data_IF_301096065730
#
_entry.id   IF_301096065730
#
_cell.length_a   1.000
_cell.length_b   1.000
_cell.length_c   1.000
_cell.angle_alpha   90.00
_cell.angle_beta   90.00
_cell.angle_gamma   90.00
#
_symmetry.space_group_name_H-M   'P 1'
#
loop_
_entity.id
_entity.type
_entity.pdbx_description
1 polymer ?
#
# COMPACT_ATOMS: atom_id res chain seq x y z
N UNK A 1 -6.10 -12.84 19.81
CA UNK A 1 -6.57 -13.95 19.10
C UNK A 1 -6.66 -13.35 18.08
N UNK A 2 -5.79 -14.78 16.95
CA UNK A 2 -5.94 -14.40 15.45
C UNK A 2 -7.07 -14.11 14.85
N UNK A 3 -7.10 -13.46 13.90
CA UNK A 3 -7.96 -13.01 12.79
C UNK A 3 -7.60 -13.55 11.80
N UNK A 4 -7.64 -14.77 10.88
CA UNK A 4 -7.29 -15.38 9.77
C UNK A 4 -7.91 -14.64 8.38
N UNK A 5 -9.09 -14.16 8.53
CA UNK A 5 -10.32 -13.41 8.09
C UNK A 5 -9.52 -12.46 6.96
N UNK A 6 -9.54 -12.17 5.68
CA UNK A 6 -8.72 -11.20 5.09
C UNK A 6 -10.25 -10.66 4.15
N UNK A 7 -10.19 -9.17 4.26
CA UNK A 7 -11.72 -8.87 3.95
C UNK A 7 -11.03 -8.04 2.56
N UNK A 8 -11.47 -8.61 1.02
CA UNK A 8 -11.34 -7.88 -0.28
C UNK A 8 -12.16 -6.89 -0.35
N UNK A 9 -10.94 -5.67 -0.65
CA UNK A 9 -12.20 -4.72 -1.32
C UNK A 9 -11.55 -4.04 -3.01
N UNK A 10 -12.29 -4.15 -3.80
CA UNK A 10 -11.93 -3.49 -5.10
C UNK A 10 -12.33 -2.03 -5.08
N UNK A 11 -11.09 -1.47 -5.26
CA UNK A 11 -11.40 0.36 -5.10
C UNK A 11 -12.00 0.97 -7.04
N UNK A 12 -11.72 0.00 -7.95
CA UNK A 12 -11.77 0.33 -8.73
C UNK A 12 -10.48 1.35 -9.57
N UNK A 13 -11.22 2.48 -10.37
CA UNK A 13 -9.86 3.29 -10.49
C UNK A 13 -9.62 4.06 -9.90
N UNK A 14 -8.82 4.50 -9.22
CA UNK A 14 -8.27 5.56 -8.09
C UNK A 14 -6.64 6.05 -7.82
N UNK A 15 -6.73 7.77 -8.19
CA UNK A 15 -5.35 8.09 -7.66
C UNK A 15 -4.70 7.35 -6.86
N UNK A 16 -3.26 7.42 -7.46
CA UNK A 16 -1.73 6.89 -6.40
C UNK A 16 -2.35 7.60 -5.12
N UNK A 17 -2.56 9.48 -5.12
CA UNK A 17 -2.35 9.54 -3.87
C UNK A 17 -3.51 9.02 -2.69
N UNK A 18 -4.93 9.06 -3.08
CA UNK A 18 -5.91 8.65 -2.88
C UNK A 18 -6.07 7.16 -2.40
N UNK A 19 -4.88 6.50 -3.12
CA UNK A 19 -5.26 5.18 -2.97
C UNK A 19 -4.30 4.52 -1.33
N UNK A 20 -3.22 5.47 -1.65
CA UNK A 20 -2.11 5.86 -0.24
C UNK A 20 -2.85 6.33 0.83
N UNK A 21 -3.82 7.46 0.98
CA UNK A 21 -4.35 7.90 2.05
C UNK A 21 -4.94 6.73 2.54
N UNK A 22 -6.01 5.86 1.31
CA UNK A 22 -6.81 4.95 2.06
C UNK A 22 -6.13 3.91 2.79
N UNK A 23 -5.25 3.25 2.38
CA UNK A 23 -4.56 2.57 2.99
C UNK A 23 -3.69 3.14 4.12
N UNK A 24 -3.34 3.83 3.93
CA UNK A 24 -3.05 4.57 5.57
C UNK A 24 -3.89 4.77 6.72
N UNK A 25 -4.91 5.24 6.38
CA UNK A 25 -6.16 5.25 7.19
C UNK A 25 -6.40 3.61 7.53
N UNK A 26 -6.15 2.68 7.35
CA UNK A 26 -6.71 1.05 7.48
C UNK A 26 -5.23 0.64 8.11
N UNK A 27 -3.95 1.04 7.48
CA UNK A 27 -2.91 0.73 8.87
C UNK A 27 -2.67 1.38 9.79
N UNK A 28 -3.34 2.92 10.53
CA UNK A 28 -3.38 3.19 11.28
C UNK A 28 -4.85 2.65 11.88
N UNK A 29 -5.57 2.21 11.64
CA UNK A 29 -6.55 1.42 12.63
C UNK A 29 -6.43 0.30 13.04
N UNK A 30 -5.54 -0.37 12.32
CA UNK A 30 -4.94 -1.48 13.15
C UNK A 30 -4.16 -1.37 14.09
N UNK A 31 -2.97 -0.22 14.04
CA UNK A 31 -2.53 -0.16 14.91
C UNK A 31 -3.18 0.37 16.42
N UNK A 32 -4.06 1.44 16.07
CA UNK A 32 -4.67 2.00 17.31
C UNK A 32 -5.43 0.84 17.73
N UNK A 33 -5.88 -0.18 17.56
CA UNK A 33 -6.31 -1.63 17.81
C UNK A 33 -5.36 -1.97 18.67
N UNK A 34 -4.56 -2.42 18.30
CA UNK A 34 -3.30 -2.90 18.86
C UNK A 34 -2.85 -2.89 19.97
N UNK A 35 -2.35 -1.06 19.60
CA UNK A 35 -2.42 0.24 21.47
C UNK A 35 -3.45 -0.15 22.07
N UNK A 36 -4.85 0.16 22.08
CA UNK A 36 -5.87 -0.49 22.72
C UNK A 36 -5.61 -1.32 23.20
N UNK A 37 -5.42 -2.48 22.75
CA UNK A 37 -5.25 -3.95 23.67
C UNK A 37 -4.14 -3.99 24.44
N UNK A 38 -3.23 -3.49 24.52
CA UNK A 38 -2.13 -3.22 25.16
C UNK A 38 -2.37 -2.17 26.61
N UNK A 39 -3.08 -1.35 25.70
CA UNK A 39 -3.52 -0.45 27.01
C UNK A 39 -4.23 -1.17 28.21
N UNK A 40 -5.18 -1.76 27.55
CA UNK A 40 -6.71 -2.02 28.54
C UNK A 40 -6.36 -3.70 29.04
N UNK A 41 -5.40 -4.64 28.22
CA UNK A 41 -5.21 -5.99 28.61
C UNK A 41 -6.06 -6.55 28.02
N UNK A 42 -7.06 -6.15 26.83
CA UNK A 42 -7.95 -6.82 26.04
C UNK A 42 -7.29 -7.17 24.64
N UNK A 43 -8.20 -8.18 24.32
CA UNK A 43 -7.59 -9.06 22.71
C UNK A 43 -8.82 -8.95 21.62
N UNK A 44 -8.75 -7.22 21.24
CA UNK A 44 -10.04 -7.51 20.05
C UNK A 44 -9.02 -7.69 19.23
N UNK A 45 -9.71 -8.62 17.88
CA UNK A 45 -9.34 -8.84 16.99
C UNK A 45 -9.04 -7.34 15.95
N UNK A 46 -7.67 -7.58 15.62
CA UNK A 46 -7.92 -6.64 14.01
C UNK A 46 -7.71 -6.91 12.83
N UNK A 47 -8.74 -6.51 12.24
CA UNK A 47 -9.04 -6.70 10.54
C UNK A 47 -7.47 -7.09 9.90
N UNK A 48 -7.91 -7.52 8.62
CA UNK A 48 -7.13 -8.01 7.25
C UNK A 48 -7.49 -7.30 6.16
N UNK A 49 -6.66 -6.37 5.53
CA UNK A 49 -6.83 -6.10 4.28
C UNK A 49 -6.23 -6.41 2.96
N UNK A 50 -6.91 -6.80 1.67
CA UNK A 50 -6.47 -6.92 0.82
C UNK A 50 -7.33 -5.99 -0.54
N UNK A 51 -6.27 -4.90 -1.03
CA UNK A 51 -7.03 -4.40 -1.73
C UNK A 51 -6.49 -4.40 -2.95
N UNK A 52 -7.46 -4.25 -4.16
CA UNK A 52 -6.89 -3.94 -5.66
C UNK A 52 -7.61 -2.61 -6.21
N UNK A 53 -6.77 -2.01 -6.94
CA UNK A 53 -6.47 -0.65 -7.11
C UNK A 53 -6.11 -0.85 -9.08
N UNK A 54 -6.52 0.33 -9.67
CA UNK A 54 -6.07 0.68 -11.20
C UNK A 54 -6.08 1.96 -11.04
N UNK A 55 -4.60 1.98 -10.86
CA UNK A 55 -4.75 3.54 -11.04
C UNK A 55 -4.20 4.60 -12.38
N UNK A 56 -4.71 5.92 -12.82
CA UNK A 56 -4.49 6.63 -13.33
C UNK A 56 -2.89 6.68 -13.92
N UNK A 57 -2.54 7.11 -15.04
CA UNK A 57 -0.85 6.94 -15.39
C UNK A 57 0.16 7.70 -14.04
N UNK A 58 0.52 6.97 -13.79
CA UNK A 58 1.18 7.56 -12.30
C UNK A 58 2.89 6.49 -12.44
N UNK A 59 3.76 7.73 -12.12
CA UNK A 59 5.05 7.11 -11.69
C UNK A 59 5.81 7.09 -10.58
N UNK A 60 6.01 6.54 -10.18
CA UNK A 60 6.73 6.43 -8.65
C UNK A 60 7.90 6.37 -8.50
N UNK A 61 9.05 7.26 -7.88
CA UNK A 61 9.79 7.23 -7.65
C UNK A 61 10.18 6.89 -5.91
N UNK A 62 11.24 5.44 -5.94
CA UNK A 62 11.65 4.81 -4.56
C UNK A 62 12.52 5.14 -3.76
N UNK A 63 13.45 5.14 -2.62
CA UNK A 63 13.87 6.04 -1.81
C UNK A 63 15.59 5.91 -2.51
N UNK A 64 15.73 4.80 -3.58
CA UNK A 64 16.92 4.47 -3.75
C UNK A 64 17.36 5.18 -5.10
N UNK A 65 16.29 5.53 -5.47
CA UNK A 65 15.84 5.64 -6.97
C UNK A 65 16.48 7.39 -7.34
N UNK A 66 16.87 7.72 -8.47
CA UNK A 66 17.40 8.93 -9.00
C UNK A 66 16.33 8.83 -9.84
N UNK A 67 15.19 10.90 -10.08
CA UNK A 67 14.94 11.27 -10.73
C UNK A 67 15.80 11.16 -12.08
N UNK A 68 16.40 11.35 -12.41
CA UNK A 68 17.51 11.43 -14.25
C UNK A 68 16.90 10.08 -14.60
N UNK A 69 16.48 8.93 -13.85
CA UNK A 69 15.50 7.83 -14.24
C UNK A 69 14.83 7.76 -14.97
N UNK A 70 13.73 9.25 -15.11
CA UNK A 70 12.60 9.00 -15.23
C UNK A 70 12.88 10.30 -17.09
N UNK A 71 12.01 9.01 -18.10
CA UNK A 71 12.26 9.43 -19.14
C UNK A 71 11.96 10.59 -20.16
N UNK A 72 11.11 10.87 -19.12
CA UNK A 72 9.50 11.63 -19.73
C UNK A 72 9.68 12.79 -18.85
N UNK A 73 10.20 14.16 -18.97
CA UNK A 73 9.86 15.50 -18.53
C UNK A 73 8.34 16.08 -17.92
N UNK A 74 8.53 17.16 -17.09
CA UNK A 74 7.55 17.29 -16.43
C UNK A 74 6.09 17.78 -18.01
N UNK A 75 6.27 18.15 -18.58
CA UNK A 75 5.71 18.57 -19.52
C UNK A 75 5.07 17.45 -20.21
N UNK A 76 5.84 16.28 -20.57
CA UNK A 76 5.02 15.03 -21.07
C UNK A 76 4.57 14.32 -20.39
N UNK A 77 4.62 14.56 -19.02
CA UNK A 77 4.04 14.08 -17.79
C UNK A 77 2.32 14.48 -18.19
N UNK A 78 2.41 15.91 -18.16
CA UNK A 78 1.34 16.49 -18.33
C UNK A 78 0.29 16.00 -19.24
N UNK A 79 1.07 16.42 -20.54
CA UNK A 79 0.66 16.18 -21.89
C UNK A 79 0.09 14.63 -21.78
N UNK A 80 0.39 13.53 -21.11
CA UNK A 80 0.15 12.40 -21.08
C UNK A 80 -0.88 12.12 -19.84
N UNK A 81 -1.49 12.95 -19.44
CA UNK A 81 -2.33 13.36 -17.64
C UNK A 81 -1.53 12.04 -16.98
N UNK A 82 0.03 12.35 -16.82
CA UNK A 82 0.45 11.28 -16.14
C UNK A 82 0.86 12.06 -14.65
N UNK A 83 0.80 11.09 -13.20
CA UNK A 83 1.03 12.05 -12.24
C UNK A 83 2.33 11.47 -11.86
N UNK A 84 3.29 12.10 -10.95
CA UNK A 84 5.03 11.62 -10.44
C UNK A 84 4.67 11.43 -9.07
N UNK A 85 5.32 10.85 -8.38
CA UNK A 85 5.20 10.57 -6.96
C UNK A 85 6.83 9.97 -6.89
N UNK A 86 7.58 10.87 -5.71
CA UNK A 86 8.61 10.45 -5.14
C UNK A 86 8.00 9.57 -3.14
N UNK A 87 8.53 8.32 -3.12
CA UNK A 87 7.77 7.36 -2.61
C UNK A 87 8.65 7.36 -1.07
N UNK A 88 8.38 6.20 -0.34
CA UNK A 88 9.39 5.75 0.92
C UNK A 88 9.44 4.38 0.55
N UNK A 89 9.32 3.68 -0.65
CA UNK A 89 9.35 2.58 -0.93
C UNK A 89 10.75 1.87 -1.27
N UNK A 90 11.67 0.87 -1.12
CA UNK A 90 12.45 0.16 -1.47
C UNK A 90 12.72 0.86 -3.54
N UNK A 91 13.55 0.45 -4.13
CA UNK A 91 13.96 0.40 -5.82
C UNK A 91 13.56 2.02 -5.99
N UNK A 92 13.90 1.84 -7.44
CA UNK A 92 13.79 3.36 -8.38
C UNK A 92 12.70 3.45 -8.44
N UNK A 93 12.11 3.80 -10.33
CA UNK A 93 11.27 4.64 -10.80
C UNK A 93 10.40 3.24 -11.08
N UNK A 94 8.75 3.32 -11.15
CA UNK A 94 8.00 2.12 -11.29
C UNK A 94 6.75 3.33 -11.90
N UNK A 95 6.32 2.59 -13.09
CA UNK A 95 5.23 3.14 -13.72
C UNK A 95 3.67 2.05 -13.46
N UNK A 96 2.77 2.35 -13.01
CA UNK A 96 1.37 1.90 -13.04
C UNK A 96 0.57 2.71 -13.95
N UNK A 97 -0.77 2.18 -14.44
CA UNK A 97 -1.96 3.18 -15.74
C UNK A 97 -2.63 1.98 -15.57
N UNK A 98 -3.70 2.69 -16.00
CA UNK A 98 -4.91 1.52 -17.23
C UNK A 98 -5.10 0.14 -17.57
N UNK A 99 -5.46 -0.64 -16.74
CA UNK A 99 -4.99 -2.21 -17.40
C UNK A 99 -4.39 -2.66 -16.87
N UNK A 100 -3.86 -1.72 -15.65
CA UNK A 100 -2.97 -2.86 -14.33
C UNK A 100 -3.22 -2.68 -13.10
N UNK A 101 -3.66 -3.90 -12.89
CA UNK A 101 -4.57 -4.11 -10.88
C UNK A 101 -3.17 -4.70 -10.25
N UNK A 102 -3.48 -3.71 -9.38
CA UNK A 102 -2.05 -3.73 -8.13
C UNK A 102 -2.97 -3.81 -7.16
N UNK A 103 -2.23 -4.88 -6.18
CA UNK A 103 -3.22 -5.43 -5.30
C UNK A 103 -2.03 -4.64 -3.75
N UNK A 104 -2.76 -4.26 -2.93
CA UNK A 104 -2.37 -3.71 -1.79
C UNK A 104 -2.82 -4.66 -0.38
N UNK A 105 -1.59 -5.49 0.23
CA UNK A 105 -1.94 -6.32 1.14
C UNK A 105 -2.18 -5.04 2.92
N UNK A 106 -3.16 -5.07 3.50
CA UNK A 106 -2.72 -4.33 4.64
C UNK A 106 -3.19 -5.29 5.64
N UNK A 107 -2.32 -6.22 6.25
CA UNK A 107 -2.36 -7.50 7.52
C UNK A 107 -1.26 -6.67 8.56
N UNK A 108 -2.04 -7.41 9.40
CA UNK A 108 -1.50 -7.39 11.08
C UNK A 108 -1.18 -8.77 10.56
N UNK A 109 0.36 -9.30 11.27
CA UNK A 109 1.44 -10.30 10.47
C UNK A 109 1.19 -10.76 11.56
N UNK A 110 0.74 -10.49 13.01
CA UNK A 110 0.49 -11.29 13.92
C UNK A 110 -0.42 -12.66 13.75
N UNK A 111 -1.57 -11.91 13.12
CA UNK A 111 -2.95 -13.06 12.69
C UNK A 111 -2.89 -14.10 12.08
N UNK A 112 -1.30 -14.11 11.62
CA UNK A 112 -0.87 -15.46 10.53
C UNK A 112 0.38 -16.10 11.30
N UNK A 113 1.54 -14.94 11.61
CA UNK A 113 2.91 -15.77 12.21
C UNK A 113 3.30 -15.13 13.45
N UNK A 114 3.48 -15.30 14.12
CA UNK A 114 4.51 -15.02 15.20
C UNK A 114 6.04 -14.55 14.73
N UNK A 115 6.43 -15.20 13.71
CA UNK A 115 8.17 -15.31 12.88
C UNK A 115 8.01 -14.84 11.79
N UNK A 116 8.18 -13.26 11.15
CA UNK A 116 8.31 -12.45 10.35
C UNK A 116 9.38 -12.79 8.79
N UNK A 117 10.15 -13.95 9.63
CA UNK A 117 11.00 -14.57 8.95
C UNK A 117 10.05 -14.97 7.89
N UNK A 118 9.62 -16.14 9.21
CA UNK A 118 8.63 -17.39 8.21
C UNK A 118 8.22 -16.87 7.40
N UNK A 119 7.18 -15.46 7.31
CA UNK A 119 6.68 -15.24 6.63
C UNK A 119 6.84 -15.00 5.51
N UNK A 120 8.09 -14.30 5.13
CA UNK A 120 9.00 -13.94 4.15
C UNK A 120 9.66 -14.88 3.28
N UNK A 121 9.50 -16.49 3.54
CA UNK A 121 9.43 -17.06 3.00
C UNK A 121 9.02 -17.44 2.15
N UNK A 122 7.35 -17.27 2.49
CA UNK A 122 5.99 -18.24 1.51
C UNK A 122 6.46 -16.59 0.38
#
# INVERSE_FOLDING_TARGET
>A
MMNRQIKFIDLGLMDYKEAWDYQQNLFDEIVEIKKQNRKNNTDIKTPNYFLFVEHPHVYTLGKSGDQSNLLIDKSQLKNKKASFYKINRGGDITYHGPGQIVGYPILDLENFFTDIHKYLRF
#
